data_IF_588939485783
#
_entry.id   IF_588939485783
#
_cell.length_a   1.000
_cell.length_b   1.000
_cell.length_c   1.000
_cell.angle_alpha   90.00
_cell.angle_beta   90.00
_cell.angle_gamma   90.00
#
_symmetry.space_group_name_H-M   'P 1'
#
loop_
_entity.id
_entity.type
_entity.pdbx_description
1 polymer ?
#
# COMPACT_ATOMS: atom_id res chain seq x y z
N UNK A 1 -7.14 -10.49 -0.04
CA UNK A 1 -6.02 -10.84 -0.01
C UNK A 1 -5.43 -9.86 1.32
N UNK A 2 -4.44 -9.73 2.01
CA UNK A 2 -3.71 -8.52 2.77
C UNK A 2 -2.44 -8.19 1.90
N UNK A 3 -2.01 -7.16 2.38
CA UNK A 3 -0.64 -6.40 1.70
C UNK A 3 0.40 -7.57 1.49
N UNK A 4 1.11 -8.21 2.47
CA UNK A 4 1.66 -8.77 3.13
C UNK A 4 1.44 -10.32 2.09
N UNK A 5 0.43 -10.96 1.83
CA UNK A 5 -0.19 -11.82 0.50
C UNK A 5 0.20 -11.31 -0.86
N UNK A 6 0.04 -10.12 -0.97
CA UNK A 6 0.28 -9.38 -2.43
C UNK A 6 1.79 -9.62 -2.63
N UNK A 7 2.43 -8.45 -1.75
CA UNK A 7 3.58 -8.33 -1.83
C UNK A 7 4.52 -9.86 -2.15
N UNK A 8 4.27 -11.30 -1.10
CA UNK A 8 4.76 -12.21 -1.80
C UNK A 8 4.23 -13.19 -2.86
N UNK A 9 2.94 -12.63 -3.54
CA UNK A 9 2.47 -13.46 -4.64
C UNK A 9 3.39 -12.63 -5.96
N UNK A 10 3.67 -11.33 -5.63
CA UNK A 10 4.44 -10.40 -6.56
C UNK A 10 5.55 -10.83 -6.44
N UNK A 11 6.14 -11.31 -5.60
CA UNK A 11 7.78 -11.94 -5.48
C UNK A 11 7.85 -13.29 -6.45
N UNK A 12 6.91 -14.39 -6.00
CA UNK A 12 6.33 -15.25 -6.78
C UNK A 12 6.57 -15.03 -8.02
N UNK A 13 5.71 -14.44 -8.56
CA UNK A 13 5.59 -13.54 -9.94
C UNK A 13 6.97 -13.09 -10.38
N UNK A 14 7.72 -12.62 -9.84
CA UNK A 14 8.77 -12.16 -10.63
C UNK A 14 9.95 -13.35 -10.73
N UNK A 15 9.96 -14.10 -9.60
CA UNK A 15 10.60 -15.41 -9.69
C UNK A 15 10.76 -16.20 -10.68
N UNK A 16 9.63 -16.22 -11.03
CA UNK A 16 8.56 -17.08 -12.22
C UNK A 16 8.88 -17.03 -13.69
N UNK A 17 9.01 -15.80 -13.56
CA UNK A 17 9.55 -14.73 -15.16
C UNK A 17 10.66 -14.67 -15.16
N UNK A 18 11.49 -14.37 -14.61
CA UNK A 18 12.95 -14.41 -14.78
C UNK A 18 13.48 -15.93 -14.44
N UNK A 19 12.86 -17.21 -13.95
CA UNK A 19 13.79 -18.57 -14.50
C UNK A 19 13.08 -18.33 -16.43
N UNK A 20 12.58 -17.50 -16.82
CA UNK A 20 12.86 -17.85 -17.99
C UNK A 20 11.90 -19.49 -18.93
N UNK A 21 11.19 -19.96 -17.58
CA UNK A 21 10.95 -21.37 -18.06
C UNK A 21 9.34 -21.57 -18.72
N UNK A 22 8.75 -20.82 -18.56
CA UNK A 22 7.24 -20.40 -19.05
C UNK A 22 7.04 -20.06 -20.47
N UNK A 23 5.88 -21.14 -20.88
CA UNK A 23 5.93 -20.47 -22.74
C UNK A 23 5.43 -19.38 -22.46
N UNK A 24 4.93 -18.61 -23.84
CA UNK A 24 5.11 -17.08 -24.04
C UNK A 24 3.45 -16.97 -23.76
N UNK A 25 2.49 -17.72 -23.76
CA UNK A 25 1.70 -17.07 -23.14
C UNK A 25 0.93 -17.55 -21.69
N UNK A 26 1.53 -18.64 -21.17
CA UNK A 26 1.46 -18.37 -19.80
C UNK A 26 2.62 -17.27 -19.11
N UNK A 27 3.93 -16.67 -19.94
CA UNK A 27 4.33 -15.38 -18.87
C UNK A 27 3.69 -14.20 -19.60
N UNK A 28 2.93 -14.13 -20.51
CA UNK A 28 1.93 -12.81 -20.65
C UNK A 28 0.74 -12.93 -19.44
N UNK A 29 -0.41 -13.79 -19.16
CA UNK A 29 -0.99 -14.03 -17.93
C UNK A 29 -0.48 -13.96 -16.57
N UNK A 30 0.51 -14.79 -16.55
CA UNK A 30 1.64 -14.18 -14.85
C UNK A 30 2.22 -12.82 -14.83
N UNK A 31 2.53 -12.02 -16.02
CA UNK A 31 2.73 -10.83 -15.70
C UNK A 31 1.19 -10.15 -15.51
N UNK A 32 -0.08 -10.14 -16.80
CA UNK A 32 -1.20 -9.62 -16.14
C UNK A 32 -1.01 -9.97 -14.98
N UNK A 33 -1.60 -10.99 -14.23
CA UNK A 33 -1.50 -10.91 -12.70
C UNK A 33 -0.58 -10.20 -12.00
N UNK A 34 0.21 -10.25 -12.26
CA UNK A 34 1.36 -9.31 -11.65
C UNK A 34 0.94 -7.82 -11.04
N UNK A 35 0.35 -7.21 -12.62
CA UNK A 35 -0.16 -5.97 -13.20
C UNK A 35 -1.00 -5.34 -11.88
N UNK A 36 -1.68 -6.60 -11.73
CA UNK A 36 -3.63 -6.41 -11.23
C UNK A 36 -2.97 -6.37 -9.58
N UNK A 37 -2.30 -6.99 -9.12
CA UNK A 37 -1.70 -7.29 -7.91
C UNK A 37 -0.79 -6.25 -7.83
N UNK A 38 -0.21 -5.07 -8.29
CA UNK A 38 0.35 -4.22 -7.72
C UNK A 38 -0.17 -3.27 -7.72
N UNK A 39 -0.96 -3.05 -8.75
CA UNK A 39 -2.88 -2.05 -8.81
C UNK A 39 -3.01 -2.25 -7.21
N UNK A 40 -3.37 -3.49 -6.98
CA UNK A 40 -4.23 -3.27 -5.54
C UNK A 40 -2.98 -2.83 -4.66
N UNK A 41 -1.79 -3.36 -4.66
CA UNK A 41 -0.68 -3.28 -3.68
C UNK A 41 -0.61 -1.35 -3.39
N UNK A 42 -0.42 -0.82 -4.64
CA UNK A 42 -0.62 0.60 -4.61
C UNK A 42 -1.88 1.52 -3.90
N UNK A 43 -2.71 1.08 -4.16
CA UNK A 43 -4.11 1.47 -3.64
C UNK A 43 -4.36 0.67 -2.44
N UNK A 44 -3.90 -0.22 -1.80
CA UNK A 44 -3.44 -0.02 0.01
C UNK A 44 -2.71 0.69 0.24
N UNK A 45 -1.89 0.84 -0.24
CA UNK A 45 -0.45 2.15 0.14
C UNK A 45 -1.33 3.58 0.43
N UNK A 46 -1.65 3.88 -0.81
CA UNK A 46 -2.69 5.04 -0.90
C UNK A 46 -3.88 5.44 0.03
N UNK A 47 -4.23 4.40 0.32
CA UNK A 47 -5.51 4.45 1.58
C UNK A 47 -4.40 4.28 2.72
N UNK A 48 -3.58 3.47 3.10
CA UNK A 48 -2.88 3.57 4.55
C UNK A 48 -2.42 4.90 5.24
N UNK A 49 -1.72 5.38 3.63
CA UNK A 49 -1.04 6.62 3.57
C UNK A 49 -2.15 8.29 3.75
N UNK A 50 -3.41 7.71 3.31
CA UNK A 50 -4.54 8.75 3.62
C UNK A 50 -5.08 8.71 4.97
N UNK A 51 -4.77 7.47 5.72
CA UNK A 51 -5.43 7.35 7.31
C UNK A 51 -4.58 7.83 7.99
N UNK A 52 -3.01 7.80 7.53
CA UNK A 52 -2.15 7.98 8.50
C UNK A 52 -2.26 9.94 8.65
N UNK A 53 -2.14 10.15 7.43
CA UNK A 53 -2.36 11.97 7.20
C UNK A 53 -3.80 12.49 8.42
N UNK A 54 -4.83 11.66 8.05
CA UNK A 54 -5.68 12.40 8.88
C UNK A 54 -5.68 12.45 10.19
N UNK A 55 -5.68 10.99 10.91
CA UNK A 55 -4.58 10.30 12.06
C UNK A 55 -4.21 11.64 12.95
N UNK A 56 -2.71 12.08 12.15
CA UNK A 56 -2.00 13.19 12.38
C UNK A 56 -2.41 14.71 12.60
N UNK A 57 -3.20 14.69 11.58
CA UNK A 57 -3.89 16.06 11.63
C UNK A 57 -5.24 16.21 12.63
N UNK A 58 -5.60 15.06 13.38
CA UNK A 58 -6.35 15.46 14.26
C UNK A 58 -5.55 15.14 15.57
N UNK A 59 -4.56 14.38 15.53
CA UNK A 59 -3.46 15.22 16.50
C UNK A 59 -2.95 16.00 16.65
N UNK A 60 -2.67 16.86 15.86
CA UNK A 60 -2.26 18.13 15.98
C UNK A 60 -3.03 18.93 16.11
N UNK A 61 -4.35 19.50 15.84
CA UNK A 61 -5.55 19.80 16.19
C UNK A 61 -5.91 19.63 18.02
N UNK A 62 -6.02 18.28 18.49
CA UNK A 62 -5.87 18.09 19.49
C UNK A 62 -5.04 19.01 20.50
N UNK A 63 -3.50 18.97 20.16
CA UNK A 63 -2.57 19.49 20.61
C UNK A 63 -2.65 20.67 20.70
N UNK A 64 -2.99 22.13 19.81
CA UNK A 64 -3.37 22.85 19.56
C UNK A 64 -4.48 23.28 20.87
N UNK A 65 -5.79 22.68 20.59
CA UNK A 65 -6.58 22.94 21.45
C UNK A 65 -6.70 22.74 22.98
N UNK A 66 -5.21 21.98 23.49
CA UNK A 66 -4.97 21.56 24.56
C UNK A 66 -4.22 23.23 25.14
N UNK A 67 -3.77 23.77 24.29
CA UNK A 67 -2.59 25.03 24.43
C UNK A 67 -3.57 26.21 24.64
N UNK A 68 -4.42 25.82 23.69
CA UNK A 68 -5.56 27.18 24.21
C UNK A 68 -6.37 27.69 25.18
N UNK A 69 -6.11 26.93 26.35
CA UNK A 69 -7.02 26.84 27.54
C UNK A 69 -6.05 27.63 28.68
N UNK A 70 -5.37 28.42 28.21
CA UNK A 70 -4.35 28.50 29.54
C UNK A 70 -4.34 30.72 28.86
N UNK A 71 -5.05 31.12 28.81
CA UNK A 71 -4.77 33.28 28.80
C UNK A 71 -6.41 33.17 28.95
N UNK A 72 -6.88 33.00 30.63
CA UNK A 72 -7.50 33.89 30.76
C UNK A 72 -7.01 34.79 31.49
N UNK A 73 -7.24 36.01 31.54
CA UNK A 73 -6.75 37.23 32.36
C UNK A 73 -8.09 38.33 32.15
#
# INVERSE_FOLDING_TARGET
>A
MTFEEILNELAEISASLEKATLPLEESIAVYGKGLDLAKQAIATLKESKGKITLLTDELGKLADTAFEVEDDD
#
